data_IF_154132571977
#
_entry.id   IF_154132571977
#
_cell.length_a   1.000
_cell.length_b   1.000
_cell.length_c   1.000
_cell.angle_alpha   90.00
_cell.angle_beta   90.00
_cell.angle_gamma   90.00
#
_symmetry.space_group_name_H-M   'P 1'
#
loop_
_entity.id
_entity.type
_entity.pdbx_description
1 polymer ?
#
# COMPACT_ATOMS: atom_id res chain seq x y z
N UNK A 1 6.51 -3.94 12.23
CA UNK A 1 4.77 -4.13 12.51
C UNK A 1 4.69 -5.65 12.11
N UNK A 2 3.86 -6.37 12.32
CA UNK A 2 3.67 -7.57 11.76
C UNK A 2 2.12 -7.27 10.73
N UNK A 3 1.90 -7.78 9.44
CA UNK A 3 0.44 -7.48 8.83
C UNK A 3 -0.67 -8.53 9.58
N UNK A 4 -1.91 -8.27 9.23
CA UNK A 4 -3.02 -8.97 9.63
C UNK A 4 -3.27 -9.91 8.47
N UNK A 5 -3.44 -10.84 8.92
CA UNK A 5 -3.55 -12.19 8.00
C UNK A 5 -4.90 -12.29 7.81
N UNK A 6 -5.68 -11.63 8.63
CA UNK A 6 -7.71 -11.64 8.73
C UNK A 6 -8.52 -10.46 8.25
N UNK A 7 -7.73 -9.21 8.24
CA UNK A 7 -8.12 -7.83 7.63
C UNK A 7 -7.42 -7.56 6.79
N UNK A 8 -8.05 -6.44 6.04
CA UNK A 8 -7.07 -5.09 5.56
C UNK A 8 -6.14 -4.35 6.35
N UNK A 9 -4.71 -4.79 5.92
CA UNK A 9 -3.86 -3.86 6.72
C UNK A 9 -3.36 -2.87 5.55
N UNK A 10 -3.39 -1.38 6.42
CA UNK A 10 -2.71 -0.14 5.66
C UNK A 10 -1.40 0.14 5.90
N UNK A 11 -0.54 0.46 4.85
CA UNK A 11 1.10 0.10 4.94
C UNK A 11 1.30 1.69 4.44
N UNK A 12 1.99 1.91 5.02
CA UNK A 12 2.35 4.01 5.70
C UNK A 12 4.08 4.10 4.91
N UNK A 13 3.66 5.18 4.43
CA UNK A 13 5.36 5.57 3.98
C UNK A 13 6.16 5.65 5.37
N UNK A 14 7.69 4.70 4.97
CA UNK A 14 8.32 4.75 5.92
C UNK A 14 9.36 6.35 6.37
N UNK A 15 8.68 7.26 5.30
CA UNK A 15 9.45 8.83 5.69
C UNK A 15 8.44 9.22 6.42
N UNK A 16 7.26 9.40 5.86
CA UNK A 16 6.93 10.52 6.22
C UNK A 16 5.16 10.30 7.38
N UNK A 17 5.28 8.76 7.25
CA UNK A 17 4.01 8.46 8.02
C UNK A 17 2.86 8.20 7.57
N UNK A 18 2.89 8.79 6.12
CA UNK A 18 1.16 8.81 5.14
C UNK A 18 1.26 7.60 4.35
N UNK A 19 -0.31 6.79 4.49
CA UNK A 19 -0.58 6.21 4.24
C UNK A 19 -0.96 5.64 2.56
N UNK A 20 -0.10 4.74 2.18
CA UNK A 20 0.47 4.46 0.85
C UNK A 20 -0.49 3.26 0.56
N UNK A 21 -0.49 1.90 0.84
CA UNK A 21 -1.50 1.18 0.33
C UNK A 21 -2.36 0.47 1.47
N UNK A 22 -3.57 -0.14 0.90
CA UNK A 22 -4.15 -0.79 1.72
C UNK A 22 -4.57 -2.15 0.89
N UNK A 23 -4.38 -3.45 1.61
CA UNK A 23 -4.31 -4.60 1.02
C UNK A 23 -4.24 -5.70 2.53
N UNK A 24 -5.01 -7.10 1.61
CA UNK A 24 -5.61 -7.15 0.79
C UNK A 24 -7.30 -6.34 0.45
N UNK A 25 -8.13 -5.97 -1.27
CA UNK A 25 -8.54 -5.25 -1.27
C UNK A 25 -8.87 -6.22 -2.40
N UNK A 26 -10.53 -7.43 -2.50
CA UNK A 26 -11.13 -7.10 -3.58
C UNK A 26 -10.38 -9.30 -4.23
N UNK A 27 -9.57 -9.56 -3.05
CA UNK A 27 -9.03 -10.80 -2.85
C UNK A 27 -8.61 -10.76 -1.78
N UNK A 28 -8.14 -12.49 -1.53
CA UNK A 28 -7.90 -12.85 0.10
C UNK A 28 -6.24 -12.77 0.49
N UNK A 29 -5.84 -12.65 1.52
CA UNK A 29 -4.69 -12.74 2.14
C UNK A 29 -3.30 -13.53 1.32
N UNK A 30 -4.11 -14.85 0.92
CA UNK A 30 -3.30 -15.64 0.77
C UNK A 30 -2.67 -15.18 -1.08
N UNK A 31 -3.90 -14.59 -1.56
CA UNK A 31 -3.49 -14.63 -3.33
C UNK A 31 -2.47 -13.06 -3.22
N UNK A 32 -2.74 -12.18 -2.24
CA UNK A 32 -1.75 -11.11 -2.19
C UNK A 32 -0.43 -11.69 -1.61
N UNK A 33 -0.20 -12.69 -0.59
CA UNK A 33 1.07 -13.22 -0.31
C UNK A 33 1.37 -14.12 -1.81
N UNK A 34 0.60 -14.72 -2.06
CA UNK A 34 1.50 -15.91 -3.16
C UNK A 34 1.88 -15.23 -3.98
N UNK A 35 1.12 -13.40 -4.96
CA UNK A 35 1.61 -12.96 -5.87
C UNK A 35 2.88 -12.40 -5.76
N UNK A 36 3.14 -11.68 -3.96
CA UNK A 36 4.23 -11.09 -3.82
C UNK A 36 5.31 -11.83 -3.41
N UNK A 37 5.53 -13.34 -2.93
CA UNK A 37 6.56 -13.98 -3.44
C UNK A 37 6.80 -14.21 -4.56
N UNK A 38 6.35 -14.85 -5.05
CA UNK A 38 6.33 -15.26 -6.84
C UNK A 38 7.20 -14.17 -7.73
N UNK A 39 7.34 -12.94 -7.33
CA UNK A 39 7.39 -11.63 -8.39
C UNK A 39 8.86 -11.40 -7.38
N UNK A 40 8.69 -11.51 -5.54
CA UNK A 40 9.88 -11.31 -4.51
C UNK A 40 9.59 -9.88 -4.03
N UNK A 41 8.60 -9.39 -4.16
CA UNK A 41 8.30 -7.97 -3.29
C UNK A 41 6.42 -7.42 -2.99
N UNK A 42 6.45 -6.77 -2.15
CA UNK A 42 4.74 -6.76 -1.81
C UNK A 42 4.36 -6.02 -3.42
N UNK A 43 3.37 -6.87 -3.58
CA UNK A 43 2.33 -6.84 -5.13
C UNK A 43 1.24 -6.30 -5.16
N UNK A 44 0.97 -4.66 -5.19
CA UNK A 44 -0.32 -4.10 -5.04
C UNK A 44 -1.06 -3.79 -6.59
N UNK A 45 -2.64 -4.28 -6.83
CA UNK A 45 -3.29 -3.98 -8.09
C UNK A 45 -4.20 -2.31 -7.43
N UNK A 46 -4.84 -2.12 -8.28
CA UNK A 46 -5.23 -0.25 -8.63
C UNK A 46 -6.21 0.12 -7.06
N UNK A 47 -7.00 -1.11 -6.96
CA UNK A 47 -8.14 -1.06 -5.72
C UNK A 47 -7.31 -0.91 -4.29
N UNK A 48 -5.99 -1.21 -4.14
CA UNK A 48 -4.72 -1.29 -2.73
C UNK A 48 -4.44 -0.04 -2.94
N UNK A 49 -4.16 0.93 -4.09
CA UNK A 49 -3.89 2.27 -3.55
C UNK A 49 -4.19 3.29 -3.51
N UNK A 50 -3.37 3.86 -2.25
CA UNK A 50 -4.08 5.39 -1.75
C UNK A 50 -3.55 6.41 -2.68
N UNK A 51 -4.63 6.67 -3.50
CA UNK A 51 -3.88 7.66 -4.65
C UNK A 51 -3.56 9.20 -4.14
N UNK A 52 -4.33 9.41 -2.94
CA UNK A 52 -4.24 10.70 -2.10
C UNK A 52 -2.37 10.63 -2.23
N UNK A 53 -2.11 9.96 -1.56
CA UNK A 53 -0.48 10.15 -1.56
C UNK A 53 0.37 9.14 -2.13
N UNK A 54 0.01 9.07 -3.55
CA UNK A 54 1.03 7.70 -4.50
C UNK A 54 0.31 8.50 -5.66
N UNK A 55 1.81 8.17 -6.49
CA UNK A 55 1.61 8.78 -7.81
C UNK A 55 2.66 7.71 -8.76
N UNK A 56 1.84 7.60 -9.70
CA UNK A 56 3.05 6.74 -10.90
C UNK A 56 3.47 8.34 -12.08
N UNK A 57 4.80 7.92 -11.93
CA UNK A 57 5.96 8.62 -12.84
C UNK A 57 5.61 7.97 -14.68
N UNK A 58 6.17 8.58 -15.46
CA UNK A 58 5.38 8.12 -16.82
C UNK A 58 6.75 6.95 -17.26
N UNK A 59 7.49 7.51 -16.48
CA UNK A 59 8.51 5.75 -16.51
C UNK A 59 8.42 4.57 -15.58
N UNK A 60 6.92 4.55 -15.37
CA UNK A 60 6.49 3.53 -14.57
C UNK A 60 6.91 3.95 -13.13
N UNK A 61 7.74 4.81 -12.43
CA UNK A 61 8.47 4.70 -11.21
C UNK A 61 7.12 4.96 -10.11
N UNK A 62 7.24 4.46 -9.13
CA UNK A 62 6.15 5.12 -8.06
C UNK A 62 6.81 5.74 -7.12
N UNK A 63 5.74 6.50 -6.49
CA UNK A 63 6.44 7.68 -5.30
C UNK A 63 5.52 7.42 -4.59
N UNK A 64 6.00 8.57 -3.56
CA UNK A 64 4.80 9.05 -2.58
C UNK A 64 4.58 10.59 -2.63
N UNK A 65 3.56 11.48 -2.34
CA UNK A 65 3.50 12.68 -2.80
C UNK A 65 4.55 13.22 -1.80
N UNK A 66 5.21 12.53 -1.00
CA UNK A 66 6.28 13.09 0.06
C UNK A 66 7.81 12.51 -0.71
N UNK A 67 8.09 12.14 -1.87
CA UNK A 67 9.01 12.18 -2.44
C UNK A 67 9.75 10.71 -2.12
N UNK A 68 8.98 9.65 -1.41
CA UNK A 68 9.82 8.83 -1.22
C UNK A 68 9.73 7.75 -2.36
N UNK A 69 10.79 7.16 -2.69
CA UNK A 69 10.36 6.20 -4.25
C UNK A 69 10.18 4.76 -3.70
N UNK A 70 9.13 4.38 -3.73
CA UNK A 70 8.45 3.05 -3.37
C UNK A 70 8.55 2.01 -4.25
N UNK A 71 8.77 2.27 -5.66
CA UNK A 71 9.45 1.14 -6.45
C UNK A 71 8.50 1.22 -7.90
N UNK A 72 8.03 0.15 -8.37
CA UNK A 72 7.59 0.53 -10.07
C UNK A 72 6.10 -0.67 -10.52
N UNK A 73 5.44 0.45 -11.56
CA UNK A 73 4.43 -0.51 -11.99
C UNK A 73 4.89 -1.23 -12.91
N UNK A 74 4.99 -2.56 -12.97
CA UNK A 74 4.99 -3.31 -14.43
C UNK A 74 3.98 -4.50 -14.66
N UNK A 75 2.96 -3.62 -15.04
CA UNK A 75 1.28 -3.88 -15.44
C UNK A 75 1.56 -5.84 -16.37
N UNK A 76 0.91 -6.53 -15.40
CA UNK A 76 0.42 -7.37 -16.26
C UNK A 76 -0.68 -8.24 -17.07
N UNK A 77 -0.69 -9.40 -17.45
CA UNK A 77 -2.28 -9.47 -18.27
C UNK A 77 -3.38 -9.07 -16.89
N UNK A 78 -3.31 -8.82 -15.89
CA UNK A 78 -4.41 -8.57 -14.88
C UNK A 78 -4.46 -7.09 -14.73
N UNK A 79 -3.66 -6.21 -15.67
CA UNK A 79 -3.61 -4.90 -15.31
C UNK A 79 -2.02 -4.75 -14.28
N UNK A 80 -2.45 -3.35 -13.98
CA UNK A 80 -1.37 -2.71 -13.14
C UNK A 80 -1.29 -3.33 -12.19
N UNK A 81 0.62 -4.09 -11.43
CA UNK A 81 0.86 -4.17 -10.54
C UNK A 81 2.32 -3.56 -10.05
N UNK A 82 2.03 -2.80 -8.82
CA UNK A 82 2.91 -1.98 -7.94
C UNK A 82 4.35 -2.79 -7.34
N UNK A 83 5.08 -3.07 -7.67
CA UNK A 83 5.69 -4.11 -7.14
C UNK A 83 6.99 -2.98 -6.47
N UNK A 84 6.78 -3.28 -4.98
CA UNK A 84 6.98 -2.21 -3.85
C UNK A 84 7.97 -2.48 -2.74
N UNK A 85 9.13 -1.92 -2.51
CA UNK A 85 10.18 -1.92 -1.68
C UNK A 85 9.56 -2.18 -0.09
N UNK A 86 9.83 -3.17 0.53
CA UNK A 86 9.35 -3.39 1.80
C UNK A 86 9.44 -2.51 2.76
N UNK A 87 10.94 -1.79 2.51
CA UNK A 87 10.91 -0.63 3.94
C UNK A 87 10.50 0.15 3.38
N UNK A 88 10.22 0.81 2.61
CA UNK A 88 9.10 2.28 1.90
C UNK A 88 7.85 2.06 2.32
N UNK A 89 7.59 1.17 2.81
CA UNK A 89 6.54 0.94 3.49
C UNK A 89 5.77 0.11 4.21
N UNK A 90 6.94 0.04 5.36
CA UNK A 90 7.15 -0.21 6.54
C UNK A 90 6.90 0.88 7.49
N UNK A 91 6.74 1.84 7.49
CA UNK A 91 6.44 3.23 8.42
C UNK A 91 5.31 3.12 9.52
N UNK A 92 4.98 4.13 9.98
CA UNK A 92 3.88 4.39 11.53
C UNK A 92 3.21 5.29 11.22
N UNK A 93 1.83 5.13 11.18
CA UNK A 93 1.39 6.40 10.78
C UNK A 93 1.19 7.68 12.10
N UNK A 94 1.37 8.67 11.96
CA UNK A 94 1.86 9.97 12.77
C UNK A 94 0.18 9.83 13.96
N UNK A 95 0.53 10.12 14.81
CA UNK A 95 -0.47 10.30 16.04
C UNK A 95 -2.01 11.01 15.73
N UNK A 96 -1.94 11.88 14.82
CA UNK A 96 -3.27 13.00 13.92
C UNK A 96 -3.71 12.34 13.28
N UNK A 97 -2.92 11.19 12.43
CA UNK A 97 -3.74 10.60 11.54
C UNK A 97 -4.25 9.14 11.88
N UNK A 98 -4.02 9.17 12.99
CA UNK A 98 -4.44 7.57 13.60
C UNK A 98 -5.95 8.04 14.11
N UNK A 99 -5.92 8.69 15.14
CA UNK A 99 -7.09 9.88 15.28
C UNK A 99 -8.34 10.11 14.59
N UNK A 100 -7.90 10.77 13.18
CA UNK A 100 -8.52 10.89 11.98
C UNK A 100 -9.37 9.22 11.63
N UNK A 101 -8.33 8.38 11.54
CA UNK A 101 -9.25 6.92 10.99
C UNK A 101 -9.82 6.18 11.93
N UNK A 102 -9.52 6.68 13.06
CA UNK A 102 -10.52 5.88 14.19
C UNK A 102 -11.68 7.01 14.22
N UNK A 103 -12.29 7.88 14.34
CA UNK A 103 -13.26 8.82 14.30
C UNK A 103 -14.26 8.49 12.94
N UNK A 104 -13.00 8.23 11.43
CA UNK A 104 -14.42 8.20 10.64
C UNK A 104 -14.60 6.60 10.80
N UNK A 105 -14.11 5.59 11.20
CA UNK A 105 -14.54 4.22 10.97
C UNK A 105 -16.05 4.14 12.21
N UNK A 106 -15.99 4.96 13.29
CA UNK A 106 -16.66 5.20 14.53
C UNK A 106 -18.58 5.60 13.58
N UNK A 107 -18.17 6.86 12.46
CA UNK A 107 -19.33 7.51 11.98
C UNK A 107 -19.61 6.97 10.74
N UNK A 108 -18.85 5.55 10.50
CA UNK A 108 -19.89 4.49 9.64
C UNK A 108 -20.49 3.25 10.10
N UNK A 109 -20.69 3.10 11.40
CA UNK A 109 -21.11 2.28 12.23
C UNK A 109 -22.91 2.82 12.52
#
# INVERSE_FOLDING_TARGET
SQVDTKSTTVYYDSVSGKPLFKAPVGRTFRQFLAESEKHGWPSFRDSEVIWDDVRVLPNGEVVSTAGTHLGHNIPDGSGNRYCINLVSVAGIPKEDDEQQQQQQQQQQQ
#
